data_IF_226693438706
#
_entry.id   IF_226693438706
#
_cell.length_a   1.000
_cell.length_b   1.000
_cell.length_c   1.000
_cell.angle_alpha   90.00
_cell.angle_beta   90.00
_cell.angle_gamma   90.00
#
_symmetry.space_group_name_H-M   'P 1'
#
loop_
_entity.id
_entity.type
_entity.pdbx_description
1 polymer ?
#
# COMPACT_ATOMS: atom_id res chain seq x y z
N UNK A 1 2.63 44.54 -33.88
CA UNK A 1 2.37 44.47 -32.30
C UNK A 1 1.38 43.33 -31.82
N UNK A 2 1.68 42.48 -31.12
CA UNK A 2 2.46 42.19 -30.30
C UNK A 2 1.95 40.41 -29.93
N UNK A 3 2.90 39.60 -30.06
CA UNK A 3 3.46 38.52 -29.83
C UNK A 3 2.60 37.67 -28.41
N UNK A 4 2.65 36.09 -28.41
CA UNK A 4 2.68 35.51 -27.40
C UNK A 4 1.43 34.60 -27.54
N UNK A 5 1.38 33.28 -27.35
CA UNK A 5 2.32 32.27 -27.28
C UNK A 5 2.03 30.93 -27.66
N UNK A 6 3.09 30.12 -28.05
CA UNK A 6 2.69 28.82 -28.35
C UNK A 6 3.00 28.01 -26.85
N UNK A 7 1.70 27.28 -26.67
CA UNK A 7 1.48 26.70 -25.88
C UNK A 7 0.88 24.65 -25.91
N UNK A 8 1.44 23.85 -26.62
CA UNK A 8 1.27 22.58 -27.10
C UNK A 8 1.37 22.05 -25.42
N UNK A 9 0.70 20.95 -25.30
CA UNK A 9 0.41 19.84 -24.27
C UNK A 9 -0.28 20.48 -22.99
N UNK A 10 -1.09 19.47 -22.82
CA UNK A 10 -1.24 18.27 -22.17
C UNK A 10 -2.83 17.73 -22.62
N UNK A 11 -2.90 16.83 -23.70
CA UNK A 11 -3.63 15.68 -23.88
C UNK A 11 -3.40 14.58 -23.21
N UNK A 12 -3.67 14.85 -21.92
CA UNK A 12 -3.69 13.36 -20.58
C UNK A 12 -4.65 12.57 -21.02
N UNK A 13 -4.41 11.54 -21.46
CA UNK A 13 -5.68 10.85 -21.50
C UNK A 13 -5.64 10.28 -20.15
N UNK A 14 -6.66 10.22 -19.43
CA UNK A 14 -7.05 9.46 -18.63
C UNK A 14 -7.53 8.39 -18.21
N UNK A 15 -7.30 6.98 -18.14
CA UNK A 15 -7.45 6.08 -18.41
C UNK A 15 -8.40 5.34 -17.31
N UNK A 16 -9.84 5.44 -18.30
CA UNK A 16 -11.17 5.25 -17.20
C UNK A 16 -10.79 4.11 -16.90
N UNK A 17 -10.33 3.77 -15.75
CA UNK A 17 -10.22 2.30 -15.15
C UNK A 17 -11.75 2.36 -14.79
N UNK A 18 -12.36 1.86 -15.62
CA UNK A 18 -13.82 0.68 -15.60
C UNK A 18 -13.65 0.06 -14.41
N UNK A 19 -13.87 0.24 -13.65
CA UNK A 19 -14.05 -0.43 -12.14
C UNK A 19 -15.00 -2.25 -13.01
N UNK A 20 -14.72 -3.17 -13.35
CA UNK A 20 -15.09 -4.53 -13.36
C UNK A 20 -15.56 -4.72 -11.99
N UNK A 21 -17.26 -4.09 -12.05
CA UNK A 21 -18.06 -5.37 -10.57
C UNK A 21 -17.44 -6.71 -10.93
N UNK A 22 -17.05 -7.19 -10.12
CA UNK A 22 -17.01 -8.71 -9.78
C UNK A 22 -18.66 -8.65 -8.79
N UNK A 23 -19.64 -8.87 -9.50
CA UNK A 23 -20.39 -9.08 -8.74
C UNK A 23 -20.14 -10.68 -8.43
N UNK A 24 -19.91 -11.06 -7.30
CA UNK A 24 -19.88 -11.93 -6.90
C UNK A 24 -20.40 -12.48 -5.73
N UNK A 25 -21.03 -13.60 -5.63
CA UNK A 25 -22.10 -13.83 -4.48
C UNK A 25 -21.64 -13.52 -3.07
N UNK A 26 -21.80 -12.40 -2.98
CA UNK A 26 -21.37 -12.35 -1.44
C UNK A 26 -22.55 -12.19 -0.11
N UNK A 27 -22.46 -12.72 0.57
CA UNK A 27 -23.84 -13.42 1.44
C UNK A 27 -24.03 -11.74 2.10
N UNK A 28 -25.53 -11.91 2.29
CA UNK A 28 -26.67 -11.09 2.46
C UNK A 28 -25.27 -10.44 3.79
N UNK A 29 -24.67 -11.18 4.82
CA UNK A 29 -23.62 -10.86 5.67
C UNK A 29 -23.17 -9.63 5.70
N UNK A 30 -22.65 -8.73 4.29
CA UNK A 30 -21.74 -8.41 4.35
C UNK A 30 -22.43 -6.94 3.57
N UNK A 31 -23.70 -6.75 3.72
CA UNK A 31 -24.36 -5.44 2.73
C UNK A 31 -23.79 -4.18 3.98
N UNK A 32 -23.96 -4.66 5.57
CA UNK A 32 -23.70 -3.36 6.26
C UNK A 32 -22.20 -2.89 6.27
N UNK A 33 -21.39 -3.84 5.47
CA UNK A 33 -20.13 -3.43 5.93
C UNK A 33 -19.33 -2.17 4.42
N UNK A 34 -19.60 -1.41 5.33
CA UNK A 34 -18.86 0.18 4.06
C UNK A 34 -17.49 0.30 4.17
N UNK A 35 -16.93 0.03 3.00
CA UNK A 35 -15.30 0.10 2.69
C UNK A 35 -14.52 1.26 3.55
N UNK A 36 -13.47 1.56 4.11
CA UNK A 36 -13.17 2.57 4.84
C UNK A 36 -11.82 2.62 4.52
N UNK A 37 -11.28 4.10 3.81
CA UNK A 37 -10.14 3.92 3.73
C UNK A 37 -9.44 4.97 4.81
N UNK A 38 -7.95 4.17 4.59
CA UNK A 38 -6.89 4.20 6.06
C UNK A 38 -5.61 4.10 5.47
N UNK A 39 -4.67 4.18 6.98
CA UNK A 39 -3.35 3.98 6.90
C UNK A 39 -3.34 2.12 7.33
N UNK A 40 -2.08 1.26 6.52
CA UNK A 40 -1.90 0.38 7.56
C UNK A 40 -0.30 0.27 7.17
N UNK A 41 0.07 -0.63 8.65
CA UNK A 41 1.17 -0.38 9.01
C UNK A 41 1.49 -2.17 8.68
N UNK A 42 2.50 -2.63 8.01
CA UNK A 42 2.78 -4.18 7.15
C UNK A 42 4.12 -4.70 8.77
N UNK A 43 4.42 -3.71 9.16
CA UNK A 43 5.67 -4.05 10.30
C UNK A 43 4.82 -4.74 11.91
N UNK A 44 3.35 -3.61 11.92
CA UNK A 44 2.81 -4.14 12.82
C UNK A 44 1.33 -4.84 12.92
N UNK A 45 1.31 -5.05 11.62
CA UNK A 45 0.22 -5.56 11.16
C UNK A 45 -1.24 -4.79 11.70
N UNK A 46 -1.24 -3.70 11.60
CA UNK A 46 -2.38 -2.74 12.37
C UNK A 46 -2.87 -1.77 11.30
N UNK A 47 -4.18 -1.51 11.32
CA UNK A 47 -4.79 -0.10 10.75
C UNK A 47 -5.54 0.75 11.08
N UNK A 48 -4.61 1.99 11.01
CA UNK A 48 -5.79 3.46 11.63
C UNK A 48 -6.50 3.71 10.48
N UNK A 49 -7.82 4.81 11.01
CA UNK A 49 -8.24 5.41 10.00
C UNK A 49 -7.86 6.83 9.50
N UNK A 50 -6.52 7.60 9.83
CA UNK A 50 -6.17 8.44 9.75
C UNK A 50 -4.75 9.01 10.18
N UNK A 51 -4.45 9.91 9.73
CA UNK A 51 -2.99 10.40 8.74
C UNK A 51 -2.24 10.57 10.33
N UNK A 52 -2.89 11.57 11.17
CA UNK A 52 -2.40 11.52 13.11
C UNK A 52 -2.48 10.82 13.93
N UNK A 53 -3.10 9.69 13.75
CA UNK A 53 -2.95 8.87 14.62
C UNK A 53 -1.38 7.39 13.72
N UNK A 54 -1.67 7.31 12.82
CA UNK A 54 -0.54 6.99 11.88
C UNK A 54 0.45 7.18 12.37
N UNK A 55 0.77 8.99 12.50
CA UNK A 55 2.17 9.74 12.33
C UNK A 55 2.20 9.37 14.05
N UNK A 56 1.42 9.14 14.79
CA UNK A 56 1.77 8.98 16.36
C UNK A 56 2.32 7.55 16.91
N UNK A 57 1.60 6.86 15.64
CA UNK A 57 2.15 5.12 15.76
C UNK A 57 3.27 5.27 15.28
N UNK A 58 3.54 5.60 13.78
CA UNK A 58 5.35 5.73 14.07
C UNK A 58 6.24 6.22 14.83
N UNK A 59 5.51 7.24 15.62
CA UNK A 59 6.56 7.71 16.79
C UNK A 59 6.50 7.08 17.61
N UNK A 60 6.15 6.07 18.22
CA UNK A 60 5.47 5.11 19.33
C UNK A 60 7.11 4.11 19.62
N UNK A 61 7.39 3.45 20.79
CA UNK A 61 8.50 2.92 21.24
C UNK A 61 8.11 1.66 20.51
N UNK A 62 6.83 1.14 20.73
CA UNK A 62 6.67 -0.37 20.05
C UNK A 62 6.83 -0.25 18.63
N UNK A 63 6.50 0.37 17.91
CA UNK A 63 6.80 0.65 16.32
C UNK A 63 8.07 0.58 15.93
N UNK A 64 8.96 1.65 16.86
CA UNK A 64 10.85 1.55 16.33
C UNK A 64 11.07 -0.32 17.25
N UNK A 65 10.73 -0.93 17.82
CA UNK A 65 10.91 -2.04 18.34
C UNK A 65 11.01 -3.14 17.59
N UNK A 66 9.62 -2.98 16.66
CA UNK A 66 8.80 -3.97 15.62
C UNK A 66 9.56 -3.88 14.20
N UNK A 67 10.49 -2.54 13.79
CA UNK A 67 11.40 -2.00 13.02
C UNK A 67 12.29 -3.23 12.79
N UNK A 68 12.85 -3.04 13.97
CA UNK A 68 13.98 -3.47 14.07
C UNK A 68 13.96 -5.08 14.27
N UNK A 69 13.08 -5.79 14.17
CA UNK A 69 12.85 -7.30 14.63
C UNK A 69 12.57 -7.36 12.87
N UNK A 70 11.65 -6.30 12.50
CA UNK A 70 11.09 -7.04 10.96
C UNK A 70 12.27 -7.08 9.97
N UNK A 71 13.58 -5.75 10.36
CA UNK A 71 14.14 -5.55 9.02
C UNK A 71 15.09 -6.47 9.01
N UNK A 72 15.01 -7.39 10.19
CA UNK A 72 16.32 -8.38 10.94
C UNK A 72 15.87 -9.78 10.37
N UNK A 73 14.16 -10.04 10.08
CA UNK A 73 13.81 -11.10 9.51
C UNK A 73 13.71 -10.96 7.92
N UNK A 74 13.41 -9.96 7.25
CA UNK A 74 13.65 -10.09 6.00
C UNK A 74 14.65 -10.46 5.50
N UNK A 75 15.84 -9.77 6.08
CA UNK A 75 17.31 -10.01 6.05
C UNK A 75 17.44 -11.75 5.43
N UNK A 76 17.32 -12.58 6.93
CA UNK A 76 17.49 -13.78 7.01
C UNK A 76 16.54 -14.58 5.90
N UNK A 77 15.21 -14.04 5.28
CA UNK A 77 14.47 -14.70 4.82
C UNK A 77 14.43 -14.45 3.14
N UNK A 78 15.57 -13.28 2.93
CA UNK A 78 16.04 -13.33 1.75
C UNK A 78 17.56 -14.08 1.24
N UNK A 79 17.89 -14.16 2.29
CA UNK A 79 19.21 -15.35 2.16
C UNK A 79 18.80 -16.52 2.09
N UNK A 80 17.80 -17.20 2.62
CA UNK A 80 17.14 -18.50 2.37
C UNK A 80 16.62 -18.31 1.67
N UNK A 81 15.72 -17.91 0.63
CA UNK A 81 15.34 -17.81 -0.61
C UNK A 81 16.06 -18.30 -1.78
N UNK A 82 17.31 -17.28 -1.31
CA UNK A 82 18.79 -17.21 -2.33
C UNK A 82 19.29 -18.61 -2.25
N UNK A 83 19.32 -19.56 -1.26
CA UNK A 83 20.23 -20.21 -1.46
C UNK A 83 19.31 -21.62 -1.43
N UNK A 84 17.75 -21.41 -1.32
CA UNK A 84 17.17 -22.50 -1.94
C UNK A 84 16.99 -22.47 -3.41
N UNK A 85 16.60 -21.45 -3.93
CA UNK A 85 16.87 -20.77 -5.26
C UNK A 85 18.04 -22.03 -6.16
N UNK A 86 18.90 -21.84 -5.58
CA UNK A 86 20.55 -21.93 -6.02
C UNK A 86 21.17 -23.67 -5.75
N UNK A 87 19.65 -23.71 -4.98
CA UNK A 87 19.99 -25.56 -4.66
C UNK A 87 19.12 -26.34 -5.93
N UNK A 88 17.93 -25.76 -6.43
CA UNK A 88 17.06 -26.10 -7.25
C UNK A 88 17.57 -26.07 -8.03
N UNK A 89 18.83 -25.39 -8.63
CA UNK A 89 19.31 -25.34 -10.29
C UNK A 89 20.28 -26.56 -10.39
#
# INVERSE_FOLDING_TARGET
MSDIDEESELKYSEPERKRKSVASDVPEALDFLVPKAGFFCPICSVFYSGEKAMTNHCKSTRHKQNTEKFMAKQRKEKEQNEAEERSSR
#
